data_IF_082510364455
#
_entry.id   IF_082510364455
#
_cell.length_a   1.000
_cell.length_b   1.000
_cell.length_c   1.000
_cell.angle_alpha   90.00
_cell.angle_beta   90.00
_cell.angle_gamma   90.00
#
_symmetry.space_group_name_H-M   'P 1'
#
loop_
_entity.id
_entity.type
_entity.pdbx_description
1 polymer ?
#
# COMPACT_ATOMS: atom_id res chain seq x y z
N UNK A 1 -10.11 17.69 5.05
CA UNK A 1 -10.28 16.04 4.71
C UNK A 1 -9.29 16.13 3.95
N UNK A 2 -8.06 15.90 4.13
CA UNK A 2 -6.91 16.30 3.64
C UNK A 2 -6.65 14.68 2.90
N UNK A 3 -6.77 15.13 1.26
CA UNK A 3 -6.91 13.77 0.69
C UNK A 3 -5.47 12.93 0.60
N UNK A 4 -5.42 11.96 1.09
CA UNK A 4 -4.19 10.85 0.98
C UNK A 4 -4.38 10.15 -0.24
N UNK A 5 -3.24 10.43 -1.03
CA UNK A 5 -3.22 9.84 -2.13
C UNK A 5 -2.31 8.30 -2.04
N UNK A 6 -2.98 7.56 -1.90
CA UNK A 6 -2.59 6.05 -2.19
C UNK A 6 -2.33 5.64 -3.35
N UNK A 7 -0.93 5.14 -3.78
CA UNK A 7 -0.31 4.68 -4.91
C UNK A 7 -0.27 3.33 -4.42
N UNK A 8 -0.98 1.66 -5.08
CA UNK A 8 -0.38 0.53 -5.09
C UNK A 8 -0.09 0.13 -6.38
N UNK A 9 0.93 -0.32 -6.88
CA UNK A 9 1.63 -0.91 -7.76
C UNK A 9 2.33 -2.33 -7.54
N UNK A 10 1.66 -3.35 -7.43
CA UNK A 10 2.69 -4.66 -7.50
C UNK A 10 2.03 -5.70 -6.30
N UNK A 11 0.84 -6.19 -6.46
CA UNK A 11 0.52 -6.96 -5.60
C UNK A 11 0.96 -8.54 -6.09
N UNK A 12 2.35 -8.95 -5.62
CA UNK A 12 2.26 -10.12 -6.40
C UNK A 12 1.28 -11.53 -5.53
N UNK A 13 1.29 -12.54 -5.53
CA UNK A 13 0.63 -13.72 -4.96
C UNK A 13 1.08 -13.86 -3.35
N UNK A 14 2.63 -13.30 -3.16
CA UNK A 14 3.31 -13.52 -2.01
C UNK A 14 3.84 -12.41 -1.46
N UNK A 15 3.31 -11.10 -1.75
CA UNK A 15 3.92 -9.67 -1.53
C UNK A 15 3.32 -8.57 -2.02
N UNK A 16 2.98 -7.67 -1.07
CA UNK A 16 2.34 -7.03 -1.38
C UNK A 16 2.45 -5.50 -0.86
N UNK A 17 2.55 -3.78 -1.01
CA UNK A 17 2.97 -3.28 -0.20
C UNK A 17 2.00 -1.72 -0.36
N UNK A 18 1.98 -1.44 0.44
CA UNK A 18 1.02 -0.08 0.60
C UNK A 18 1.88 0.87 0.68
N UNK A 19 2.03 1.99 0.36
CA UNK A 19 2.32 3.66 0.49
C UNK A 19 1.63 4.84 0.69
N UNK A 20 2.03 5.00 1.96
CA UNK A 20 0.89 6.57 2.30
C UNK A 20 2.08 7.83 2.02
N UNK A 21 1.88 9.14 1.79
CA UNK A 21 2.69 10.13 1.89
C UNK A 21 1.78 10.80 2.74
N UNK A 22 3.09 11.73 4.19
CA UNK A 22 2.41 12.67 4.70
C UNK A 22 2.98 14.18 3.56
N UNK A 23 1.77 15.16 3.39
CA UNK A 23 1.87 16.16 2.86
C UNK A 23 2.35 17.36 3.12
N UNK A 24 2.52 17.17 4.46
CA UNK A 24 3.13 18.36 5.10
C UNK A 24 4.53 17.76 5.47
N UNK A 25 4.69 16.93 5.78
CA UNK A 25 5.99 16.70 5.88
C UNK A 25 6.96 16.06 4.92
N UNK A 26 6.56 15.69 3.65
CA UNK A 26 7.24 15.19 2.67
C UNK A 26 7.17 14.11 2.73
N UNK A 27 7.20 13.46 4.07
CA UNK A 27 7.90 12.07 4.07
C UNK A 27 7.11 11.10 3.36
N UNK A 28 7.37 9.74 2.46
CA UNK A 28 6.96 9.34 2.43
C UNK A 28 6.64 7.26 3.41
N UNK A 29 5.91 6.87 3.50
CA UNK A 29 5.51 5.29 4.32
C UNK A 29 5.15 4.65 3.54
N UNK A 30 6.11 3.19 3.33
CA UNK A 30 5.78 1.90 2.72
C UNK A 30 6.09 0.73 3.81
N UNK A 31 4.61 0.01 3.95
CA UNK A 31 4.68 -0.56 4.51
C UNK A 31 4.62 -2.01 3.07
N UNK A 32 5.61 -3.12 3.34
CA UNK A 32 5.52 -3.97 2.38
C UNK A 32 5.74 -5.43 3.34
N UNK A 33 4.56 -6.31 3.16
CA UNK A 33 4.40 -7.29 3.89
C UNK A 33 4.24 -8.35 3.31
N UNK A 34 5.40 -9.56 3.52
CA UNK A 34 5.84 -10.75 2.67
C UNK A 34 4.88 -11.93 3.26
N UNK A 35 4.94 -13.31 2.77
CA UNK A 35 4.48 -14.71 3.36
C UNK A 35 6.09 -14.89 3.90
N UNK A 36 5.75 -15.34 5.16
CA UNK A 36 7.39 -15.90 5.90
C UNK A 36 7.72 -17.29 4.94
N UNK A 37 7.14 -18.05 4.20
CA UNK A 37 7.71 -19.34 3.60
C UNK A 37 8.13 -19.06 2.64
N UNK A 38 8.15 -17.74 2.17
CA UNK A 38 9.32 -17.28 0.15
C UNK A 38 10.23 -17.19 1.02
N UNK A 39 11.09 -17.13 0.13
CA UNK A 39 12.62 -17.06 0.11
C UNK A 39 13.03 -15.97 -0.32
N UNK A 40 12.24 -15.46 -0.98
CA UNK A 40 13.29 -13.84 -1.35
C UNK A 40 12.73 -13.08 -0.40
N UNK A 41 13.16 -12.00 -0.33
CA UNK A 41 13.22 -11.33 0.57
C UNK A 41 13.04 -9.83 -0.42
N UNK A 42 12.18 -8.97 -0.29
CA UNK A 42 12.01 -7.54 -1.39
C UNK A 42 12.61 -6.64 -0.79
N UNK A 43 13.20 -6.95 0.70
CA UNK A 43 14.08 -5.48 1.03
C UNK A 43 15.83 -5.14 0.17
N UNK A 44 16.12 -6.41 -0.26
CA UNK A 44 17.47 -7.00 -1.08
C UNK A 44 17.43 -5.92 -2.09
N UNK A 45 15.90 -6.13 -2.83
CA UNK A 45 15.36 -4.79 -3.95
C UNK A 45 15.69 -3.13 -4.15
N UNK A 46 14.68 -3.08 -2.74
CA UNK A 46 14.36 -1.49 -2.10
C UNK A 46 15.67 -0.84 -1.93
N UNK A 47 16.86 -1.53 -1.58
CA UNK A 47 18.32 -0.82 -0.70
C UNK A 47 19.07 -0.24 -2.17
N UNK A 48 18.47 -0.32 -3.37
CA UNK A 48 18.92 0.09 -4.36
C UNK A 48 18.54 1.49 -4.74
N UNK A 49 17.76 2.12 -4.14
CA UNK A 49 17.01 3.68 -4.50
C UNK A 49 17.17 4.30 -3.09
N UNK A 50 18.41 4.64 -2.60
CA UNK A 50 18.59 5.45 -1.48
C UNK A 50 18.18 7.08 -2.03
N UNK A 51 18.55 7.28 -2.94
CA UNK A 51 19.33 8.48 -3.33
C UNK A 51 18.32 10.08 -3.42
N UNK A 52 17.30 9.67 -3.08
CA UNK A 52 16.21 11.28 -3.51
C UNK A 52 14.87 11.17 -2.50
N UNK A 53 14.60 10.63 -1.04
CA UNK A 53 13.43 10.83 -0.77
C UNK A 53 13.44 10.36 0.93
N UNK A 54 12.75 10.77 1.56
CA UNK A 54 12.68 10.81 3.12
C UNK A 54 11.57 9.58 3.39
N UNK A 55 12.10 8.58 3.21
CA UNK A 55 11.57 7.12 2.89
C UNK A 55 11.55 6.59 4.27
N UNK A 56 10.18 6.22 4.62
CA UNK A 56 10.25 5.14 6.23
C UNK A 56 9.73 3.99 5.19
N UNK A 57 10.92 2.78 5.56
CA UNK A 57 10.51 1.80 4.73
C UNK A 57 10.49 0.60 6.38
N UNK A 58 9.08 0.43 6.11
CA UNK A 58 8.87 -0.81 7.18
C UNK A 58 8.30 -2.20 6.59
N UNK A 59 8.97 -3.04 6.37
CA UNK A 59 9.14 -4.76 6.06
C UNK A 59 9.00 -5.62 7.18
N UNK A 60 7.61 -6.69 6.60
CA UNK A 60 7.38 -7.48 7.74
C UNK A 60 7.21 -8.96 7.01
N UNK A 61 8.31 -9.75 7.68
CA UNK A 61 7.38 -11.28 7.18
C UNK A 61 6.44 -11.71 8.44
N UNK A 62 5.22 -12.31 7.78
CA UNK A 62 3.95 -12.58 8.21
C UNK A 62 3.80 -14.56 8.02
N UNK A 63 3.14 -14.66 8.93
CA UNK A 63 2.77 -16.63 8.50
C UNK A 63 1.30 -16.07 7.33
N UNK A 64 1.00 -17.25 6.46
CA UNK A 64 0.34 -17.45 5.35
C UNK A 64 -1.27 -17.07 5.58
N UNK A 65 -1.32 -17.48 7.47
CA UNK A 65 -2.76 -17.02 7.82
C UNK A 65 -3.04 -15.64 7.76
N UNK A 66 -1.85 -15.02 8.65
CA UNK A 66 -1.96 -13.54 8.51
C UNK A 66 -1.88 -12.93 7.02
N UNK A 67 -0.77 -13.47 6.43
CA UNK A 67 -0.81 -13.18 4.63
C UNK A 67 -2.29 -12.51 4.12
N UNK A 68 -3.16 -13.61 4.02
CA UNK A 68 -3.88 -14.15 3.02
C UNK A 68 -5.31 -13.00 4.12
N UNK A 69 -5.44 -12.92 5.50
CA UNK A 69 -6.12 -12.06 6.32
C UNK A 69 -6.17 -10.56 5.52
N UNK A 70 -4.54 -9.63 5.47
CA UNK A 70 -4.04 -8.68 5.09
C UNK A 70 -4.62 -8.54 4.07
N UNK A 71 -4.19 -9.17 2.92
CA UNK A 71 -4.31 -9.05 1.59
C UNK A 71 -6.12 -8.87 1.33
N UNK A 72 -6.96 -9.98 1.76
CA UNK A 72 -7.97 -9.70 1.91
C UNK A 72 -8.36 -8.39 2.36
N UNK A 73 -8.32 -7.89 3.40
CA UNK A 73 -8.60 -7.02 4.20
C UNK A 73 -8.30 -5.73 3.19
N UNK A 74 -7.32 -5.73 2.60
CA UNK A 74 -6.60 -4.45 1.54
C UNK A 74 -7.49 -4.43 0.74
N UNK A 75 -7.67 -5.56 -0.28
CA UNK A 75 -8.76 -5.70 -1.23
C UNK A 75 -10.13 -5.18 -1.06
N UNK A 76 -10.61 -5.81 -0.18
CA UNK A 76 -12.28 -5.17 0.06
C UNK A 76 -12.37 -3.80 0.47
N UNK A 77 -11.25 -3.23 1.28
CA UNK A 77 -11.37 -1.77 1.58
C UNK A 77 -10.92 -0.86 0.21
N UNK A 78 -10.09 -1.33 -0.84
CA UNK A 78 -9.79 -0.71 -1.73
C UNK A 78 -11.20 -0.43 -2.54
N UNK A 79 -11.74 -2.03 -2.75
CA UNK A 79 -12.94 -2.26 -3.33
C UNK A 79 -13.61 -0.63 -3.37
N UNK A 80 -14.14 -0.84 -1.66
CA UNK A 80 -15.27 0.16 -1.18
C UNK A 80 -14.86 1.50 -0.87
N UNK A 81 -13.26 2.09 -1.58
CA UNK A 81 -12.54 3.53 -1.47
C UNK A 81 -13.04 3.81 -2.87
N UNK A 82 -12.96 2.91 -3.41
CA UNK A 82 -13.32 2.78 -5.01
C UNK A 82 -14.71 3.94 -5.17
N UNK A 83 -15.26 2.74 -5.09
CA UNK A 83 -16.87 3.17 -5.21
C UNK A 83 -16.94 4.04 -4.69
N UNK A 84 -16.85 4.43 -3.22
CA UNK A 84 -17.48 5.57 -2.69
C UNK A 84 -16.49 7.23 -3.35
N UNK A 85 -15.29 6.85 -3.92
CA UNK A 85 -15.20 7.70 -5.20
C UNK A 85 -15.79 8.22 -6.60
N UNK A 86 -16.51 7.05 -6.77
CA UNK A 86 -17.03 7.22 -8.29
C UNK A 86 -18.22 7.65 -7.62
N UNK A 87 -18.99 7.60 -6.51
CA UNK A 87 -20.53 7.93 -6.34
C UNK A 87 -20.40 9.47 -5.81
N UNK A 88 -19.39 9.80 -5.15
CA UNK A 88 -18.90 11.04 -5.06
C UNK A 88 -18.78 12.10 -6.35
N UNK A 89 -17.86 11.29 -7.66
CA UNK A 89 -17.57 12.10 -8.71
C UNK A 89 -19.31 11.94 -9.28
N UNK A 90 -20.13 11.18 -9.12
CA UNK A 90 -21.46 11.41 -10.34
C UNK A 90 -22.16 12.17 -9.52
N UNK A 91 -22.64 12.48 -8.13
CA UNK A 91 -23.37 13.82 -7.36
C UNK A 91 -22.55 15.16 -7.77
N UNK A 92 -21.39 15.21 -7.70
CA UNK A 92 -21.12 16.11 -8.34
C UNK A 92 -20.80 16.93 -9.61
N UNK A 93 -21.45 15.82 -10.46
CA UNK A 93 -21.90 16.12 -11.86
C UNK A 93 -22.89 16.09 -12.36
N UNK A 94 -23.66 16.14 -11.67
CA UNK A 94 -25.64 16.65 -11.30
C UNK A 94 -25.84 17.01 -10.16
N UNK A 95 -25.61 17.60 -9.52
CA UNK A 95 -25.79 18.66 -8.60
C UNK A 95 -24.96 20.00 -8.60
#
# INVERSE_FOLDING_TARGET
>A
MNLIKQRHKDITEDTFYISTKDIKTNITTKLIISRLDKKDNPLMKINAQKDKQQNIIIYQKVNSATFNYLHNWIVDHLITIKELQEEINEVKQHG
#
